data_IF_305687123626
#
_entry.id   IF_305687123626
#
_cell.length_a   1.000
_cell.length_b   1.000
_cell.length_c   1.000
_cell.angle_alpha   90.00
_cell.angle_beta   90.00
_cell.angle_gamma   90.00
#
_symmetry.space_group_name_H-M   'P 1'
#
loop_
_entity.id
_entity.type
_entity.pdbx_description
1 polymer ?
#
# COMPACT_ATOMS: atom_id res chain seq x y z
N UNK A 1 2.09 52.72 -32.73
CA UNK A 1 1.05 51.89 -31.87
C UNK A 1 0.78 53.11 -30.54
N UNK A 2 -0.77 53.18 -30.54
CA UNK A 2 -1.38 54.05 -29.47
C UNK A 2 -1.17 53.75 -28.14
N UNK A 3 -0.40 54.33 -27.23
CA UNK A 3 -0.63 53.73 -25.91
C UNK A 3 -1.05 53.17 -25.18
N UNK A 4 -2.82 53.41 -25.33
CA UNK A 4 -3.52 52.20 -25.03
C UNK A 4 -3.22 50.76 -25.34
N UNK A 5 -3.14 50.77 -26.60
CA UNK A 5 -2.77 49.41 -27.28
C UNK A 5 -1.58 48.48 -26.19
N UNK A 6 -0.63 49.29 -25.61
CA UNK A 6 0.86 48.72 -24.93
C UNK A 6 0.41 48.59 -23.18
N UNK A 7 -0.52 49.03 -22.72
CA UNK A 7 -1.59 48.88 -21.64
C UNK A 7 -2.40 47.65 -21.45
N UNK A 8 -3.06 47.48 -22.65
CA UNK A 8 -3.85 46.69 -22.91
C UNK A 8 -3.12 45.06 -22.97
N UNK A 9 -1.42 44.95 -24.04
CA UNK A 9 -0.65 44.17 -23.82
C UNK A 9 -0.17 43.47 -22.65
N UNK A 10 0.11 44.35 -21.94
CA UNK A 10 0.64 44.53 -20.63
C UNK A 10 -0.33 43.50 -19.28
N UNK A 11 -1.26 44.22 -19.19
CA UNK A 11 -2.04 43.81 -18.37
C UNK A 11 -2.98 42.12 -19.17
N UNK A 12 -2.98 42.27 -20.18
CA UNK A 12 -3.41 40.75 -20.56
C UNK A 12 -2.36 39.17 -20.73
N UNK A 13 -0.43 40.10 -20.55
CA UNK A 13 0.00 39.36 -20.93
C UNK A 13 0.82 38.88 -19.21
N UNK A 14 0.29 39.86 -18.47
CA UNK A 14 0.42 39.61 -17.19
C UNK A 14 -0.91 38.77 -16.54
N UNK A 15 -1.87 38.47 -16.44
CA UNK A 15 -2.83 38.00 -15.92
C UNK A 15 -2.56 36.80 -16.69
N UNK A 16 -2.00 36.29 -18.12
CA UNK A 16 -1.99 34.61 -18.58
C UNK A 16 -1.08 34.43 -17.81
N UNK A 17 0.39 35.31 -17.57
CA UNK A 17 1.09 34.74 -16.21
C UNK A 17 0.92 34.00 -14.92
N UNK A 18 0.12 35.14 -14.44
CA UNK A 18 -0.73 34.92 -13.34
C UNK A 18 -1.48 33.59 -13.17
N UNK A 19 -2.04 33.56 -14.11
CA UNK A 19 -3.02 32.37 -14.28
C UNK A 19 -2.39 30.65 -14.84
N UNK A 20 -1.58 31.06 -15.60
CA UNK A 20 0.07 30.18 -15.70
C UNK A 20 0.36 29.61 -14.56
N UNK A 21 1.06 30.68 -14.01
CA UNK A 21 1.58 30.45 -12.45
C UNK A 21 0.92 29.46 -11.65
N UNK A 22 -0.50 30.35 -11.33
CA UNK A 22 -1.14 29.33 -10.42
C UNK A 22 -2.19 28.12 -10.88
N UNK A 23 -1.77 27.59 -12.06
CA UNK A 23 -1.88 26.70 -13.11
C UNK A 23 -0.88 25.86 -12.33
N UNK A 24 0.45 26.25 -12.58
CA UNK A 24 1.35 25.07 -12.17
C UNK A 24 1.78 25.23 -10.56
N UNK A 25 1.21 25.99 -9.91
CA UNK A 25 1.25 25.99 -8.68
C UNK A 25 0.23 24.85 -7.92
N UNK A 26 -1.05 24.84 -8.50
CA UNK A 26 -1.96 24.09 -8.19
C UNK A 26 -1.72 22.85 -9.04
N UNK A 27 -1.14 22.78 -10.18
CA UNK A 27 -0.31 20.94 -10.55
C UNK A 27 0.39 20.76 -9.60
N UNK A 28 1.16 21.38 -9.06
CA UNK A 28 2.31 21.23 -7.64
C UNK A 28 1.81 21.04 -6.13
N UNK A 29 0.45 21.39 -6.21
CA UNK A 29 -0.23 21.12 -5.24
C UNK A 29 -1.52 20.42 -5.36
N UNK A 30 -1.51 19.35 -6.75
CA UNK A 30 -2.00 18.34 -7.07
C UNK A 30 -1.29 17.26 -5.54
N UNK A 31 -2.84 16.60 -4.86
CA UNK A 31 -2.63 15.44 -3.98
C UNK A 31 -1.20 14.67 -3.94
N UNK A 32 -0.54 14.84 -2.70
CA UNK A 32 0.29 13.81 -2.34
C UNK A 32 -0.34 12.27 -2.60
N UNK A 33 -0.05 12.01 -3.49
CA UNK A 33 -0.50 10.87 -4.27
C UNK A 33 0.09 9.88 -5.87
N UNK A 34 0.37 10.96 -6.40
CA UNK A 34 0.29 10.17 -7.94
C UNK A 34 2.09 9.34 -7.48
N UNK A 35 2.17 8.22 -8.30
CA UNK A 35 3.14 7.48 -8.70
C UNK A 35 4.43 8.34 -9.63
N UNK A 36 6.01 8.32 -8.83
CA UNK A 36 6.96 8.93 -9.53
C UNK A 36 8.06 7.91 -10.30
N UNK A 37 9.18 8.57 -10.35
CA UNK A 37 9.72 7.51 -11.17
C UNK A 37 9.88 6.31 -10.16
N UNK A 38 10.30 5.06 -10.91
CA UNK A 38 10.34 3.87 -10.02
C UNK A 38 11.92 4.16 -9.78
N UNK A 39 11.85 2.95 -8.66
CA UNK A 39 13.66 3.01 -8.10
C UNK A 39 13.61 2.18 -7.78
N UNK A 40 12.94 0.92 -7.68
CA UNK A 40 12.93 -0.77 -7.27
C UNK A 40 11.77 -1.35 -7.64
N UNK A 41 12.07 -2.57 -8.38
CA UNK A 41 10.92 -3.93 -8.75
C UNK A 41 11.91 -4.85 -8.60
N UNK A 42 10.38 -5.95 -7.59
CA UNK A 42 11.09 -7.33 -7.51
C UNK A 42 9.87 -8.33 -7.91
N UNK A 43 10.01 -9.11 -8.37
CA UNK A 43 9.32 -10.17 -9.35
C UNK A 43 9.85 -11.73 -8.84
N UNK A 44 8.36 -12.56 -8.45
CA UNK A 44 9.05 -13.53 -8.18
C UNK A 44 7.29 -14.90 -8.60
N UNK A 45 7.39 -15.86 -8.90
CA UNK A 45 6.81 -17.01 -9.95
C UNK A 45 6.97 -18.36 -8.84
N UNK A 46 5.89 -19.35 -9.07
CA UNK A 46 5.38 -20.52 -8.64
C UNK A 46 5.08 -20.37 -10.15
N UNK A 47 4.43 -22.17 -10.49
CA UNK A 47 4.36 -22.65 -11.14
C UNK A 47 2.98 -22.59 -11.85
N UNK A 48 2.07 -21.46 -11.93
CA UNK A 48 0.97 -21.42 -12.02
C UNK A 48 0.37 -19.41 -12.54
N UNK A 49 1.55 -18.68 -11.22
CA UNK A 49 1.20 -17.17 -11.36
C UNK A 49 2.63 -16.71 -10.61
N UNK A 50 2.68 -15.57 -11.09
CA UNK A 50 3.69 -14.60 -10.71
C UNK A 50 3.52 -13.03 -9.76
N UNK A 51 4.04 -12.73 -9.14
CA UNK A 51 4.11 -11.41 -8.10
C UNK A 51 5.17 -10.33 -8.77
N UNK A 52 4.93 -9.15 -9.28
CA UNK A 52 5.46 -8.39 -8.72
C UNK A 52 5.37 -7.03 -8.15
N UNK A 53 6.34 -6.41 -7.54
CA UNK A 53 6.59 -5.08 -6.46
C UNK A 53 6.76 -4.11 -7.50
N UNK A 54 6.42 -3.25 -7.39
CA UNK A 54 7.13 -2.37 -7.81
C UNK A 54 7.23 -0.67 -6.98
N UNK A 55 8.25 -0.06 -6.68
CA UNK A 55 8.47 0.71 -5.85
C UNK A 55 8.62 2.29 -6.88
N UNK A 56 7.51 3.78 -6.10
CA UNK A 56 7.89 4.56 -6.87
C UNK A 56 8.21 5.34 -6.33
N UNK A 57 8.87 6.42 -6.42
CA UNK A 57 9.45 7.84 -5.15
C UNK A 57 8.24 8.80 -5.44
N UNK A 58 7.63 9.65 -4.40
CA UNK A 58 6.30 9.90 -4.05
C UNK A 58 6.39 11.17 -5.32
N UNK A 59 5.44 11.68 -5.92
CA UNK A 59 5.66 12.95 -6.58
C UNK A 59 4.65 13.98 -5.86
N UNK A 60 5.91 14.97 -5.01
CA UNK A 60 5.72 15.96 -4.21
C UNK A 60 6.63 17.33 -4.31
N UNK A 61 6.36 18.14 -3.19
CA UNK A 61 7.28 18.90 -2.92
C UNK A 61 7.29 19.20 -1.00
N UNK A 62 6.99 18.31 -0.46
CA UNK A 62 7.28 18.43 0.82
C UNK A 62 7.12 17.26 1.14
N UNK A 63 8.28 16.31 1.92
CA UNK A 63 8.56 14.91 2.42
C UNK A 63 8.47 13.85 1.52
N UNK A 64 9.48 13.61 0.36
CA UNK A 64 8.96 12.09 -0.69
C UNK A 64 8.88 11.09 0.12
N UNK A 65 7.73 10.51 0.01
CA UNK A 65 7.63 9.10 0.33
C UNK A 65 8.00 7.94 -0.30
N UNK A 66 7.35 6.60 -0.38
CA UNK A 66 7.38 5.87 -1.56
C UNK A 66 5.84 5.22 -1.64
N UNK A 67 5.41 4.86 -3.23
CA UNK A 67 4.84 4.15 -3.54
C UNK A 67 4.64 2.95 -4.00
N UNK A 68 4.18 1.79 -3.45
CA UNK A 68 4.20 0.71 -3.63
C UNK A 68 3.26 0.13 -4.53
N UNK A 69 3.26 -0.83 -5.45
CA UNK A 69 2.28 -1.22 -6.17
C UNK A 69 2.43 -2.89 -6.26
N UNK A 70 1.66 -3.41 -6.08
CA UNK A 70 1.59 -4.88 -5.68
C UNK A 70 1.08 -5.68 -6.89
N UNK A 71 1.12 -6.51 -7.93
CA UNK A 71 0.87 -6.56 -8.93
C UNK A 71 0.89 -8.55 -9.13
N UNK A 72 -0.12 -8.92 -9.53
CA UNK A 72 -0.19 -10.21 -10.45
C UNK A 72 -0.56 -10.58 -11.56
N UNK A 73 -0.15 -11.57 -11.98
CA UNK A 73 -0.74 -12.14 -13.44
C UNK A 73 -0.54 -14.19 -13.43
N UNK A 74 -1.16 -14.60 -14.44
CA UNK A 74 -0.34 -15.84 -14.48
C UNK A 74 0.48 -15.89 -15.17
N UNK A 75 1.75 -16.75 -15.10
CA UNK A 75 2.90 -17.16 -15.82
C UNK A 75 2.55 -17.20 -17.37
N UNK A 76 1.75 -17.85 -17.91
CA UNK A 76 2.11 -17.45 -19.35
C UNK A 76 0.90 -15.89 -19.73
N UNK A 77 0.83 -15.38 -18.96
CA UNK A 77 0.13 -14.04 -19.38
C UNK A 77 1.29 -12.65 -19.07
N UNK A 78 1.10 -11.58 -20.00
CA UNK A 78 1.92 -10.48 -19.67
C UNK A 78 1.29 -9.24 -19.09
N UNK A 79 -0.23 -9.97 -19.33
CA UNK A 79 -1.13 -8.86 -18.35
C UNK A 79 -0.96 -9.00 -16.91
N UNK A 80 -0.51 -7.58 -16.28
CA UNK A 80 -0.66 -7.51 -14.97
C UNK A 80 -1.43 -6.72 -14.15
N UNK A 81 -2.07 -7.16 -13.07
CA UNK A 81 -3.23 -6.60 -12.61
C UNK A 81 -2.89 -6.17 -10.90
N UNK A 82 -2.66 -4.86 -10.57
CA UNK A 82 -2.50 -4.64 -9.84
C UNK A 82 -3.61 -5.22 -8.58
N UNK A 83 -3.32 -5.49 -7.54
CA UNK A 83 -4.26 -5.93 -6.21
C UNK A 83 -4.14 -4.77 -5.30
N UNK A 84 -2.93 -4.33 -5.02
CA UNK A 84 -2.79 -3.11 -3.69
C UNK A 84 -1.77 -2.40 -3.98
N UNK A 85 -1.87 -0.96 -3.89
CA UNK A 85 -1.42 0.10 -4.22
C UNK A 85 -1.49 0.66 -2.58
N UNK A 86 -0.05 0.93 -1.90
CA UNK A 86 -0.08 1.72 -0.33
C UNK A 86 0.93 2.77 -0.85
N UNK A 87 1.16 3.85 0.26
CA UNK A 87 1.66 4.97 0.38
C UNK A 87 2.55 4.67 1.88
N UNK A 88 4.01 5.01 1.83
CA UNK A 88 4.71 4.79 3.06
C UNK A 88 5.24 6.52 2.99
N UNK A 89 5.57 7.21 4.16
CA UNK A 89 6.13 8.24 4.56
C UNK A 89 7.60 8.12 4.52
N UNK A 90 8.09 6.96 4.88
CA UNK A 90 9.45 6.70 4.38
C UNK A 90 9.63 5.93 3.63
N UNK A 91 10.56 5.95 2.74
CA UNK A 91 11.09 4.55 1.72
C UNK A 91 11.58 3.51 2.43
N UNK A 92 11.16 2.50 2.27
CA UNK A 92 11.56 1.30 2.88
C UNK A 92 12.41 0.54 1.33
N UNK A 93 13.54 -0.25 1.63
CA UNK A 93 13.68 -1.35 0.27
C UNK A 93 12.64 -2.14 0.53
N UNK A 94 12.38 -2.87 -1.14
CA UNK A 94 11.31 -3.98 -1.45
C UNK A 94 11.84 -5.27 -0.59
N UNK A 95 13.11 -5.62 -0.28
CA UNK A 95 13.20 -6.52 0.16
C UNK A 95 12.36 -6.60 1.60
N UNK A 96 11.85 -5.82 2.93
CA UNK A 96 10.61 -5.82 3.39
C UNK A 96 9.93 -6.23 2.95
N UNK A 97 9.06 -5.99 1.84
CA UNK A 97 8.27 -6.56 1.34
C UNK A 97 8.37 -7.83 1.03
N UNK A 98 9.40 -8.39 0.67
CA UNK A 98 9.54 -9.56 -0.32
C UNK A 98 10.04 -11.18 0.86
N UNK A 99 9.93 -9.99 2.15
CA UNK A 99 10.04 -11.09 3.13
C UNK A 99 8.86 -11.66 3.44
N UNK A 100 7.64 -10.75 3.50
CA UNK A 100 6.30 -11.35 3.57
C UNK A 100 5.70 -11.26 3.07
N UNK A 101 6.13 -11.83 1.84
CA UNK A 101 5.54 -12.11 0.48
C UNK A 101 5.55 -14.02 0.66
N UNK A 102 4.52 -15.04 0.83
CA UNK A 102 4.78 -16.66 0.91
C UNK A 102 3.56 -16.99 -0.32
N UNK A 103 3.98 -17.63 -1.01
CA UNK A 103 3.40 -18.91 -2.08
C UNK A 103 3.20 -19.88 -0.70
N UNK A 104 1.47 -20.33 -0.57
CA UNK A 104 1.88 -21.22 0.36
C UNK A 104 1.47 -22.67 -0.83
N UNK A 105 0.74 -22.59 -1.69
CA UNK A 105 0.58 -23.43 -3.19
C UNK A 105 0.80 -22.84 -4.34
N UNK A 106 0.62 -23.48 -5.19
CA UNK A 106 -0.10 -23.14 -6.86
C UNK A 106 -1.13 -21.94 -7.17
N UNK A 107 -1.58 -22.28 -6.11
CA UNK A 107 -3.45 -21.59 -6.46
C UNK A 107 -2.88 -19.95 -4.99
N UNK A 108 -2.24 -20.49 -3.88
CA UNK A 108 -2.59 -19.83 -2.79
C UNK A 108 -1.34 -19.03 -2.91
N UNK A 109 -1.73 -17.58 -2.46
CA UNK A 109 -0.41 -16.49 -1.87
C UNK A 109 -0.99 -15.58 -0.89
N UNK A 110 0.54 -14.97 0.42
CA UNK A 110 -0.40 -13.94 0.87
C UNK A 110 0.73 -12.88 1.08
N UNK A 111 0.36 -11.77 1.25
CA UNK A 111 1.52 -10.71 1.22
C UNK A 111 1.01 -10.07 2.65
N UNK A 112 1.75 -9.78 3.71
CA UNK A 112 1.44 -8.65 4.73
C UNK A 112 2.36 -7.89 5.01
N UNK A 113 1.66 -6.99 5.61
CA UNK A 113 2.23 -5.44 5.52
C UNK A 113 2.00 -5.03 7.37
N UNK A 114 2.26 -4.31 8.00
CA UNK A 114 1.72 -3.65 8.81
C UNK A 114 0.20 -3.17 9.10
N UNK A 115 -0.52 -2.88 7.81
CA UNK A 115 -1.86 -2.01 7.74
C UNK A 115 -2.45 -3.03 7.69
N UNK A 116 -2.61 -4.54 6.54
CA UNK A 116 -3.39 -5.26 6.30
C UNK A 116 -2.33 -7.18 5.71
N UNK A 117 -3.55 -7.68 5.78
CA UNK A 117 -3.53 -9.14 5.34
C UNK A 117 -3.76 -9.37 4.03
N UNK A 118 -3.01 -9.25 2.68
CA UNK A 118 -3.40 -10.02 1.64
C UNK A 118 -3.70 -11.05 1.06
N UNK A 119 -4.26 -11.88 0.50
CA UNK A 119 -4.40 -13.42 0.09
C UNK A 119 -5.05 -13.87 -0.98
N UNK A 120 -4.54 -14.68 -1.80
CA UNK A 120 -5.32 -15.00 -3.29
C UNK A 120 -5.56 -16.69 -2.60
N UNK A 121 -6.41 -17.06 -2.98
CA UNK A 121 -6.65 -18.55 -3.31
C UNK A 121 -6.85 -19.63 -4.62
N UNK A 122 -6.68 -18.34 -5.94
CA UNK A 122 -6.91 -18.81 -6.94
C UNK A 122 -6.18 -18.08 -8.19
N UNK A 123 -4.68 -18.59 -7.78
CA UNK A 123 -3.24 -17.86 -8.36
C UNK A 123 -3.30 -16.83 -8.61
N UNK A 124 -3.70 -15.96 -7.78
CA UNK A 124 -3.80 -13.99 -8.01
C UNK A 124 -4.51 -13.65 -9.31
N UNK A 125 -5.35 -14.24 -9.14
CA UNK A 125 -6.83 -13.47 -10.00
C UNK A 125 -7.41 -12.85 -8.82
N UNK A 126 -8.02 -12.95 -8.02
CA UNK A 126 -8.60 -11.92 -7.07
C UNK A 126 -7.77 -12.57 -5.76
N UNK A 127 -7.89 -10.84 -4.81
CA UNK A 127 -6.78 -11.14 -3.47
C UNK A 127 -8.19 -10.67 -2.53
N UNK A 128 -8.20 -11.23 -1.58
CA UNK A 128 -8.62 -10.43 -0.46
C UNK A 128 -7.93 -10.00 0.54
N UNK A 129 -8.59 -8.43 1.13
CA UNK A 129 -7.84 -7.45 1.65
C UNK A 129 -8.57 -7.91 3.18
N UNK A 130 -7.89 -8.17 4.62
CA UNK A 130 -8.15 -7.86 5.65
C UNK A 130 -7.39 -7.37 6.49
N UNK A 131 -8.25 -6.48 7.17
CA UNK A 131 -7.23 -5.25 7.67
C UNK A 131 -7.15 -5.72 9.92
N UNK A 132 -6.48 -5.40 10.59
CA UNK A 132 -6.27 -5.47 12.10
C UNK A 132 -6.96 -4.31 12.68
N UNK A 133 -8.09 -4.48 12.27
CA UNK A 133 -9.62 -3.26 12.66
C UNK A 133 -9.79 -4.16 14.24
N UNK A 134 -9.65 -4.34 15.78
CA UNK A 134 -10.35 -4.79 16.63
C UNK A 134 -11.12 -4.40 17.49
N UNK A 135 -12.15 -4.67 18.14
CA UNK A 135 -12.94 -3.69 19.26
C UNK A 135 -12.47 -3.57 20.67
N UNK A 136 -12.23 -2.32 20.64
CA UNK A 136 -12.24 -2.41 22.17
C UNK A 136 -13.29 -2.54 23.28
N UNK A 137 -12.87 -2.53 24.76
CA UNK A 137 -14.27 -2.47 25.55
C UNK A 137 -15.11 -1.74 25.55
N UNK A 138 -15.00 -0.32 24.55
CA UNK A 138 -15.77 0.53 24.79
C UNK A 138 -16.68 0.29 23.26
N UNK A 139 -15.91 -0.52 21.98
CA UNK A 139 -16.67 -1.10 21.09
C UNK A 139 -16.12 -0.01 19.85
N UNK A 140 -14.95 0.45 20.23
CA UNK A 140 -14.73 1.33 19.25
C UNK A 140 -12.98 0.23 18.36
N UNK A 141 -13.18 0.39 17.61
CA UNK A 141 -12.04 -0.47 16.32
C UNK A 141 -11.25 0.28 16.81
N UNK A 142 -10.17 -0.28 16.98
CA UNK A 142 -8.52 -0.04 17.17
C UNK A 142 -7.64 -0.70 16.04
N UNK A 143 -7.17 -0.02 15.42
CA UNK A 143 -6.11 -0.20 14.36
C UNK A 143 -4.65 -0.89 15.08
N UNK A 144 -4.20 -2.22 15.08
CA UNK A 144 -3.07 -3.03 15.92
C UNK A 144 -2.12 -3.05 14.05
N UNK A 145 -0.84 -3.23 14.35
CA UNK A 145 0.40 -3.25 13.58
C UNK A 145 0.65 -4.82 13.43
N UNK A 146 0.48 -5.15 12.51
CA UNK A 146 0.33 -6.80 12.20
C UNK A 146 2.02 -7.04 11.56
N UNK A 147 2.51 -7.52 12.80
CA UNK A 147 3.94 -7.80 12.68
C UNK A 147 4.69 -8.74 12.25
N UNK A 148 3.97 -9.91 12.08
CA UNK A 148 4.12 -11.22 11.74
C UNK A 148 3.08 -11.83 11.18
N UNK A 149 3.20 -12.97 10.17
CA UNK A 149 2.24 -13.33 9.85
C UNK A 149 1.81 -14.84 9.26
N UNK A 150 1.86 -16.73 9.59
CA UNK A 150 2.11 -17.24 9.52
C UNK A 150 0.49 -17.86 8.76
N UNK A 151 0.74 -18.43 7.58
CA UNK A 151 -0.89 -19.85 7.29
C UNK A 151 -0.09 -20.68 6.56
N UNK A 152 -0.72 -21.94 7.02
CA UNK A 152 -0.42 -23.20 6.45
C UNK A 152 -1.52 -23.38 5.48
N UNK A 153 -0.78 -24.58 4.83
CA UNK A 153 -1.28 -25.28 3.73
C UNK A 153 -2.77 -25.74 3.51
N UNK A 154 -3.07 -26.04 4.99
CA UNK A 154 -4.75 -26.25 5.16
C UNK A 154 -5.45 -25.00 5.63
N UNK A 155 -4.92 -24.14 5.44
CA UNK A 155 -5.28 -22.84 5.69
C UNK A 155 -6.09 -22.45 7.49
N UNK A 156 -4.80 -23.18 7.93
CA UNK A 156 -4.33 -22.40 9.54
C UNK A 156 -3.77 -21.83 9.18
N UNK A 157 -3.53 -20.88 10.89
CA UNK A 157 -1.89 -19.32 10.65
C UNK A 157 -2.29 -18.96 11.94
N UNK A 158 -1.48 -18.54 12.12
CA UNK A 158 -1.20 -17.25 13.36
C UNK A 158 -0.89 -15.71 12.85
N UNK A 159 -0.78 -15.13 13.46
CA UNK A 159 -0.29 -13.47 13.17
C UNK A 159 0.31 -12.94 14.66
N UNK A 160 0.94 -11.79 15.01
CA UNK A 160 1.17 -11.29 15.91
C UNK A 160 0.85 -9.52 15.59
N UNK A 161 -0.21 -8.85 16.36
CA UNK A 161 -0.37 -7.75 15.78
C UNK A 161 0.53 -7.15 17.43
N UNK A 162 0.74 -5.64 17.05
CA UNK A 162 1.29 -5.07 18.22
C UNK A 162 -0.07 -3.92 18.10
N UNK A 163 0.57 -3.04 19.72
CA UNK A 163 -0.33 -1.56 19.41
C UNK A 163 0.23 -0.67 20.39
N UNK A 164 0.50 0.69 20.29
CA UNK A 164 0.63 1.15 21.90
C UNK A 164 -0.05 1.72 22.76
N UNK A 165 -0.19 0.87 23.97
CA UNK A 165 -1.39 1.03 25.01
C UNK A 165 -0.99 2.41 25.51
N UNK A 166 -1.65 3.26 25.81
CA UNK A 166 -1.68 4.86 26.94
C UNK A 166 -1.98 4.76 27.98
N UNK A 167 -2.67 3.57 28.80
CA UNK A 167 -2.45 3.23 29.98
C UNK A 167 -1.24 2.82 30.47
N UNK A 168 -0.37 1.62 29.42
CA UNK A 168 0.49 1.38 30.51
C UNK A 168 1.51 1.82 29.82
N UNK A 169 1.59 3.04 28.96
CA UNK A 169 2.89 3.79 27.93
C UNK A 169 3.82 2.59 27.35
N UNK A 170 3.38 1.90 26.99
CA UNK A 170 4.66 0.64 26.28
C UNK A 170 3.45 0.36 25.18
N UNK A 171 4.12 -0.99 24.52
CA UNK A 171 3.23 -1.98 23.45
C UNK A 171 2.67 -2.82 23.95
N UNK A 172 1.69 -3.25 23.50
CA UNK A 172 0.71 -4.53 23.75
C UNK A 172 0.91 -5.52 22.74
N UNK A 173 0.91 -6.72 22.85
CA UNK A 173 1.00 -7.40 21.99
C UNK A 173 -0.10 -8.92 21.91
N UNK A 174 -0.71 -8.81 21.04
CA UNK A 174 -1.76 -10.11 20.90
C UNK A 174 -1.59 -10.72 20.12
N UNK A 175 -1.77 -12.70 20.66
CA UNK A 175 -1.50 -13.17 19.17
C UNK A 175 -2.89 -13.55 18.37
N UNK A 176 -3.00 -13.51 17.35
CA UNK A 176 -4.23 -13.91 16.55
C UNK A 176 -4.25 -15.43 15.46
N UNK A 177 -5.16 -16.41 15.15
CA UNK A 177 -5.49 -17.20 14.83
C UNK A 177 -5.96 -16.79 13.27
N UNK A 178 -6.00 -18.14 12.27
CA UNK A 178 -7.18 -17.93 11.38
C UNK A 178 -7.38 -19.78 11.30
N UNK A 179 -8.34 -19.88 10.51
CA UNK A 179 -8.34 -21.28 10.01
C UNK A 179 -9.41 -21.42 8.00
N UNK A 180 -9.17 -19.82 7.82
CA UNK A 180 -9.22 -20.18 6.24
C UNK A 180 -8.52 -19.05 5.56
N UNK A 181 -7.00 -19.23 6.07
CA UNK A 181 -6.10 -18.42 5.07
C UNK A 181 -5.90 -17.10 5.07
N UNK A 182 -6.85 -16.48 6.44
CA UNK A 182 -6.13 -15.04 6.78
C UNK A 182 -7.35 -14.05 6.28
N UNK A 183 -8.41 -14.92 5.57
CA UNK A 183 -9.86 -14.35 5.28
C UNK A 183 -10.30 -13.20 6.58
N UNK A 184 -10.36 -14.12 7.74
CA UNK A 184 -10.93 -13.50 9.10
C UNK A 184 -9.96 -14.14 10.18
N UNK A 185 -10.14 -13.62 11.30
CA UNK A 185 -8.58 -13.65 12.39
C UNK A 185 -9.48 -13.56 13.61
N UNK A 186 -9.02 -14.52 14.63
CA UNK A 186 -9.78 -14.53 15.97
C UNK A 186 -8.50 -14.79 17.07
N UNK A 187 -8.94 -13.65 18.30
CA UNK A 187 -7.65 -13.19 18.95
C UNK A 187 -7.77 -14.35 19.56
N UNK A 188 -6.01 -15.29 20.06
CA UNK A 188 -6.23 -16.71 20.87
C UNK A 188 -6.39 -16.16 22.09
N UNK A 189 -7.43 -17.15 23.03
CA UNK A 189 -7.52 -16.99 24.20
C UNK A 189 -6.27 -17.52 25.01
N UNK A 190 -5.82 -16.92 26.00
CA UNK A 190 -4.73 -17.18 26.85
C UNK A 190 -5.61 -18.14 27.86
#
# INVERSE_FOLDING_TARGET
>A
MKPKHIVLIIVVGFSCLLAYSHYQLSRSFRFPGDRGKIYETWETTNNNFKVKITAYYEVGIYMPGAFFVCESASVSSNEWREFKAFRRDDPIPISYLNERFRFINDQTAYLYTADDFSVTLNGGRNWSVWKPLLPQRDGKLVFWALMEAHVETDGTGRAKLTRYDEQVKDRVEIEIQTENFGKTWSVVKS
#
